data_IF_990714396521
#
_entry.id   IF_990714396521
#
_cell.length_a   1.000
_cell.length_b   1.000
_cell.length_c   1.000
_cell.angle_alpha   90.00
_cell.angle_beta   90.00
_cell.angle_gamma   90.00
#
_symmetry.space_group_name_H-M   'P 1'
#
loop_
_entity.id
_entity.type
_entity.pdbx_description
1 polymer ?
#
# COMPACT_ATOMS: atom_id res chain seq x y z
N UNK A 1 29.31 27.14 -20.55
CA UNK A 1 30.29 26.07 -19.87
C UNK A 1 29.47 24.64 -19.51
N UNK A 2 30.46 24.20 -20.46
CA UNK A 2 29.69 21.93 -20.37
C UNK A 2 29.44 21.95 -18.72
N UNK A 3 28.18 21.69 -18.46
CA UNK A 3 28.28 21.18 -17.20
C UNK A 3 28.80 19.41 -16.95
N UNK A 4 29.79 18.96 -16.37
CA UNK A 4 29.81 18.12 -16.49
C UNK A 4 28.49 17.56 -15.65
N UNK A 5 27.75 16.08 -16.12
CA UNK A 5 26.95 14.98 -15.89
C UNK A 5 26.88 14.33 -15.13
N UNK A 6 28.04 13.19 -15.08
CA UNK A 6 28.53 12.81 -13.76
C UNK A 6 28.58 13.09 -12.52
N UNK A 7 29.53 14.46 -12.36
CA UNK A 7 29.19 15.14 -11.36
C UNK A 7 28.31 15.95 -10.74
N UNK A 8 27.07 16.19 -11.36
CA UNK A 8 26.05 16.62 -10.70
C UNK A 8 24.74 15.65 -10.79
N UNK A 9 25.03 13.95 -11.58
CA UNK A 9 24.23 13.14 -10.57
C UNK A 9 24.71 12.65 -9.24
N UNK A 10 26.16 12.62 -9.45
CA UNK A 10 26.52 12.39 -8.03
C UNK A 10 26.42 13.37 -6.32
N UNK A 11 26.62 14.57 -6.51
CA UNK A 11 25.68 15.66 -5.97
C UNK A 11 24.21 15.63 -5.98
N UNK A 12 23.76 15.42 -6.98
CA UNK A 12 22.08 15.44 -6.78
C UNK A 12 21.56 14.30 -6.00
N UNK A 13 21.88 13.31 -5.80
CA UNK A 13 22.30 11.93 -4.75
C UNK A 13 22.37 12.03 -3.96
N UNK A 14 24.04 13.00 -3.21
CA UNK A 14 23.92 13.21 -1.78
C UNK A 14 22.82 14.10 -1.38
N UNK A 15 22.56 15.03 -1.84
CA UNK A 15 21.04 15.87 -1.57
C UNK A 15 20.23 15.15 -1.39
N UNK A 16 19.31 13.86 -2.34
CA UNK A 16 18.08 13.23 -2.01
C UNK A 16 18.70 11.37 -0.75
N UNK A 17 20.06 11.90 -0.51
CA UNK A 17 20.30 11.33 0.70
C UNK A 17 19.85 11.51 2.11
N UNK A 18 19.90 13.27 1.85
CA UNK A 18 19.51 13.94 3.03
C UNK A 18 18.24 14.30 3.25
N UNK A 19 17.35 14.66 1.93
CA UNK A 19 15.88 14.88 2.09
C UNK A 19 15.25 14.59 0.59
N UNK A 20 14.61 13.84 0.57
CA UNK A 20 13.50 12.97 0.06
C UNK A 20 12.25 13.78 -1.02
N UNK A 21 12.94 14.70 -1.46
CA UNK A 21 12.28 16.10 -1.98
C UNK A 21 13.11 16.51 -3.15
N UNK A 22 12.52 15.89 -4.28
CA UNK A 22 13.48 16.20 -5.17
C UNK A 22 13.25 17.52 -6.36
N UNK A 23 12.36 18.68 -5.81
CA UNK A 23 12.55 19.78 -6.23
C UNK A 23 13.38 20.65 -5.23
N UNK A 24 13.79 19.95 -3.88
CA UNK A 24 15.03 21.22 -2.86
C UNK A 24 16.15 20.37 -3.47
N UNK A 25 16.52 19.03 -3.76
CA UNK A 25 17.62 18.93 -4.26
C UNK A 25 18.12 19.32 -5.40
N UNK A 26 17.40 19.65 -6.45
CA UNK A 26 17.73 19.79 -7.65
C UNK A 26 17.97 21.45 -7.73
N UNK A 27 17.22 22.34 -6.92
CA UNK A 27 17.78 23.58 -6.57
C UNK A 27 18.85 23.96 -6.03
N UNK A 28 19.45 22.59 -4.90
CA UNK A 28 20.35 22.79 -4.06
C UNK A 28 21.92 22.78 -4.95
N UNK A 29 21.42 22.21 -6.03
CA UNK A 29 22.38 22.30 -7.39
C UNK A 29 22.45 22.87 -8.66
N UNK A 30 21.38 23.53 -8.63
CA UNK A 30 21.03 24.79 -9.75
C UNK A 30 21.00 24.02 -10.92
N UNK A 31 20.06 22.85 -10.67
CA UNK A 31 19.86 21.87 -11.63
C UNK A 31 17.93 22.19 -12.07
N UNK A 32 17.96 22.26 -13.35
CA UNK A 32 16.65 21.93 -13.76
C UNK A 32 15.87 21.24 -13.59
N UNK A 33 14.58 21.00 -13.12
CA UNK A 33 13.91 19.78 -12.39
C UNK A 33 13.73 18.76 -13.96
N UNK A 34 13.35 19.23 -15.29
CA UNK A 34 13.17 18.88 -16.26
C UNK A 34 14.76 17.93 -16.55
N UNK A 35 15.35 18.59 -16.66
CA UNK A 35 16.67 17.64 -16.70
C UNK A 35 16.98 16.27 -16.08
N UNK A 36 16.77 16.11 -14.58
CA UNK A 36 16.63 15.29 -13.58
C UNK A 36 15.39 14.36 -14.50
N UNK A 37 14.15 14.72 -14.98
CA UNK A 37 13.45 13.68 -14.97
C UNK A 37 14.09 13.04 -16.51
N UNK A 38 14.58 13.65 -17.24
CA UNK A 38 15.45 13.31 -18.36
C UNK A 38 16.78 12.34 -18.09
N UNK A 39 17.41 12.81 -16.72
CA UNK A 39 18.45 11.78 -16.37
C UNK A 39 17.94 10.49 -16.33
N UNK A 40 16.74 10.35 -15.49
CA UNK A 40 15.97 8.97 -15.15
C UNK A 40 15.72 7.99 -16.31
N UNK A 41 14.95 8.86 -17.17
CA UNK A 41 14.56 8.22 -18.65
C UNK A 41 15.87 7.22 -18.91
N UNK A 42 16.83 8.19 -19.43
CA UNK A 42 17.96 7.77 -20.33
C UNK A 42 18.87 6.97 -19.84
N UNK A 43 19.02 6.75 -18.33
CA UNK A 43 19.95 6.51 -17.42
C UNK A 43 19.60 5.22 -16.53
N UNK A 44 18.90 4.01 -16.57
CA UNK A 44 18.24 3.70 -15.33
C UNK A 44 19.23 3.28 -14.53
N UNK A 45 20.66 3.16 -14.24
CA UNK A 45 21.46 3.16 -13.08
C UNK A 45 21.32 3.93 -12.09
N UNK A 46 21.22 5.29 -12.40
CA UNK A 46 20.88 6.69 -12.10
C UNK A 46 19.45 6.79 -11.69
N UNK A 47 18.43 6.64 -11.90
CA UNK A 47 17.09 6.53 -11.76
C UNK A 47 17.19 5.34 -9.93
N UNK A 48 17.67 4.40 -10.41
CA UNK A 48 17.74 3.45 -9.15
C UNK A 48 18.48 4.34 -8.33
N UNK A 49 19.68 4.82 -8.26
CA UNK A 49 20.05 5.25 -7.23
C UNK A 49 19.45 6.76 -6.38
N UNK A 50 18.52 7.25 -7.46
CA UNK A 50 18.23 7.91 -6.70
C UNK A 50 16.67 7.85 -6.13
N UNK A 51 16.49 6.05 -6.68
CA UNK A 51 15.37 5.91 -5.79
C UNK A 51 15.55 5.03 -4.12
N UNK A 52 16.72 4.45 -4.30
CA UNK A 52 17.26 4.32 -3.50
C UNK A 52 17.52 5.30 -2.26
N UNK A 53 18.46 6.40 -2.74
CA UNK A 53 18.74 7.78 -1.79
C UNK A 53 17.49 8.07 -1.59
N UNK A 54 16.09 8.37 -1.90
CA UNK A 54 14.64 9.14 -1.43
C UNK A 54 14.23 7.73 -0.29
N UNK A 55 14.13 6.48 -0.60
CA UNK A 55 13.46 5.50 0.40
C UNK A 55 14.58 5.65 1.23
N UNK A 56 15.78 5.73 1.70
CA UNK A 56 16.59 5.42 2.45
C UNK A 56 16.29 6.97 3.57
N UNK A 57 16.29 7.98 2.70
CA UNK A 57 16.19 9.23 3.31
C UNK A 57 14.55 9.67 4.13
N UNK A 58 13.62 8.95 3.79
CA UNK A 58 12.56 9.05 3.96
C UNK A 58 12.14 8.31 5.39
N UNK A 59 13.07 7.21 5.96
CA UNK A 59 13.28 6.85 7.21
C UNK A 59 13.74 7.89 8.04
N UNK A 60 14.79 9.14 7.37
CA UNK A 60 15.04 9.82 8.49
C UNK A 60 14.07 11.17 8.81
N UNK A 61 13.60 11.43 7.46
CA UNK A 61 12.65 12.77 7.84
C UNK A 61 11.48 11.98 8.96
N UNK A 62 10.96 10.37 8.50
CA UNK A 62 10.06 10.13 9.83
C UNK A 62 10.51 10.36 11.19
N UNK A 63 11.45 9.52 11.06
CA UNK A 63 12.37 9.21 12.56
C UNK A 63 12.09 11.18 13.35
N UNK A 64 12.33 12.18 12.29
CA UNK A 64 12.45 13.49 12.88
C UNK A 64 10.68 14.03 12.56
N UNK A 65 9.73 14.12 12.28
CA UNK A 65 8.68 14.00 12.26
C UNK A 65 7.78 13.20 13.66
N UNK A 66 8.53 12.37 13.54
CA UNK A 66 8.07 11.20 15.10
C UNK A 66 8.67 12.65 16.04
N UNK A 67 9.56 12.96 16.25
CA UNK A 67 10.39 13.75 16.98
C UNK A 67 9.43 15.20 17.26
N UNK A 68 8.82 15.62 16.14
CA UNK A 68 8.51 17.13 16.29
C UNK A 68 6.77 16.73 16.95
N UNK A 69 6.25 15.29 16.52
CA UNK A 69 4.78 14.81 17.07
C UNK A 69 4.87 14.74 18.53
N UNK A 70 6.14 14.81 19.25
CA UNK A 70 6.41 14.19 20.51
C UNK A 70 6.42 15.49 21.25
N UNK A 71 7.26 16.38 20.17
CA UNK A 71 7.66 17.85 21.13
C UNK A 71 6.04 18.38 21.13
N UNK A 72 5.31 18.54 20.10
CA UNK A 72 3.98 19.07 19.77
C UNK A 72 2.81 18.61 20.69
N UNK A 73 3.16 17.78 20.77
CA UNK A 73 2.06 16.51 22.09
C UNK A 73 2.39 17.73 23.55
N UNK A 74 4.07 17.61 23.87
CA UNK A 74 4.29 18.22 24.77
C UNK A 74 4.25 20.39 25.10
N UNK A 75 3.89 20.07 24.01
CA UNK A 75 2.86 21.48 24.23
C UNK A 75 1.80 21.60 24.26
N UNK A 76 0.89 20.35 24.19
CA UNK A 76 -1.13 20.54 24.66
C UNK A 76 -0.85 20.97 22.91
N UNK A 77 -0.62 20.53 22.09
CA UNK A 77 -1.51 20.14 20.86
C UNK A 77 -2.50 19.25 20.80
N UNK A 78 -3.78 19.36 20.86
CA UNK A 78 -4.43 18.59 20.76
C UNK A 78 -4.94 17.52 19.67
N UNK A 79 -4.57 18.15 18.23
CA UNK A 79 -4.89 17.92 17.07
C UNK A 79 -3.57 16.72 17.16
N UNK A 80 -2.42 17.23 17.46
CA UNK A 80 -0.85 15.88 17.33
C UNK A 80 -1.41 15.07 18.81
N UNK A 81 -1.86 15.31 19.82
CA UNK A 81 -1.93 14.12 21.09
C UNK A 81 -3.35 13.51 20.18
N UNK A 82 -4.64 14.23 19.77
CA UNK A 82 -5.95 13.00 19.25
C UNK A 82 -5.22 12.13 17.98
N UNK A 83 -4.31 12.46 16.94
CA UNK A 83 -3.36 11.95 16.15
C UNK A 83 -2.82 10.69 17.22
N UNK A 84 -1.70 10.95 17.63
CA UNK A 84 -1.34 9.87 18.43
C UNK A 84 -2.26 8.69 19.24
N UNK A 85 -2.93 9.25 19.85
CA UNK A 85 -3.87 8.07 20.61
C UNK A 85 -5.07 7.49 19.69
N UNK A 86 -5.30 7.79 17.92
CA UNK A 86 -6.04 7.39 17.20
C UNK A 86 -5.03 5.98 16.32
N UNK A 87 -4.14 6.34 16.50
CA UNK A 87 -3.14 5.55 15.84
C UNK A 87 -2.40 4.51 16.42
N UNK A 88 -2.25 4.52 18.05
CA UNK A 88 -1.24 3.91 18.67
C UNK A 88 -1.90 3.03 20.33
N UNK A 89 -3.06 3.46 20.31
CA UNK A 89 -4.16 3.16 21.20
C UNK A 89 -5.37 2.52 20.85
N UNK A 90 -5.91 1.39 21.31
CA UNK A 90 -7.00 0.60 20.36
C UNK A 90 -8.56 1.19 21.11
N UNK A 91 -8.25 1.58 21.74
CA UNK A 91 -9.71 2.27 22.39
C UNK A 91 -10.17 3.78 21.67
N UNK A 92 -9.01 4.08 21.03
CA UNK A 92 -9.60 5.56 20.10
C UNK A 92 -8.85 5.42 18.50
N UNK A 93 -8.97 3.72 17.99
CA UNK A 93 -9.20 3.25 16.81
C UNK A 93 -10.04 3.84 16.08
N UNK A 94 -10.16 3.78 14.97
CA UNK A 94 -11.89 4.40 14.16
C UNK A 94 -11.99 3.50 14.21
N UNK A 95 -13.91 3.08 14.57
CA UNK A 95 -14.60 2.02 14.58
C UNK A 95 -15.57 2.38 13.41
N UNK A 96 -15.46 1.73 12.42
CA UNK A 96 -16.64 2.03 11.69
C UNK A 96 -17.69 0.92 12.00
N UNK A 97 -19.36 1.46 12.39
CA UNK A 97 -20.23 1.03 12.75
C UNK A 97 -20.61 0.41 10.99
N UNK A 98 -20.87 -1.16 11.20
CA UNK A 98 -21.78 -1.77 9.94
C UNK A 98 -23.19 -1.83 10.32
N UNK A 99 -23.78 -1.05 9.82
CA UNK A 99 -25.31 -1.02 9.90
C UNK A 99 -25.92 -1.76 8.97
N UNK A 100 -26.20 -3.18 8.56
CA UNK A 100 -26.41 -3.94 7.55
C UNK A 100 -27.83 -4.85 7.46
N UNK A 101 -28.89 -4.61 6.86
CA UNK A 101 -29.62 -5.93 6.35
C UNK A 101 -28.89 -7.12 5.50
N UNK A 102 -28.64 -8.51 6.30
CA UNK A 102 -28.27 -9.05 5.25
C UNK A 102 -30.10 -9.22 4.42
N UNK A 103 -29.65 -9.07 3.68
CA UNK A 103 -31.03 -9.71 2.89
C UNK A 103 -30.60 -10.94 2.41
N UNK A 104 -31.37 -12.47 3.29
CA UNK A 104 -30.98 -13.30 2.76
C UNK A 104 -31.78 -13.36 1.82
N UNK A 105 -31.86 -13.34 0.81
CA UNK A 105 -32.77 -13.60 -0.78
C UNK A 105 -32.31 -15.11 -0.55
N UNK A 106 -33.32 -16.16 -0.17
CA UNK A 106 -32.99 -17.34 -0.67
C UNK A 106 -33.19 -17.52 -1.97
N UNK A 107 -31.91 -17.84 -2.54
CA UNK A 107 -32.08 -17.83 -4.19
C UNK A 107 -32.14 -19.38 -4.29
N UNK A 108 -33.13 -20.22 -5.41
CA UNK A 108 -33.36 -21.42 -5.22
C UNK A 108 -32.25 -22.08 -5.65
N UNK A 109 -31.95 -22.81 -5.13
CA UNK A 109 -30.72 -23.73 -5.83
C UNK A 109 -30.56 -23.84 -7.41
N UNK A 110 -29.38 -23.50 -7.46
CA UNK A 110 -29.54 -23.81 -9.34
C UNK A 110 -29.29 -25.49 -9.53
N UNK A 111 -29.91 -26.05 -10.88
CA UNK A 111 -29.85 -26.86 -10.91
C UNK A 111 -29.02 -28.05 -10.90
N UNK A 112 -28.20 -27.10 -10.96
CA UNK A 112 -26.48 -28.26 -10.98
C UNK A 112 -25.99 -28.34 -9.22
N UNK A 113 -26.88 -27.49 -8.22
CA UNK A 113 -26.43 -27.54 -7.11
C UNK A 113 -27.60 -28.45 -6.50
N UNK A 114 -28.73 -28.27 -7.03
CA UNK A 114 -30.01 -29.39 -6.41
C UNK A 114 -29.32 -30.71 -6.57
N UNK A 115 -28.68 -30.99 -8.13
CA UNK A 115 -28.14 -32.79 -8.49
C UNK A 115 -26.70 -32.22 -6.99
N UNK A 116 -26.06 -31.62 -6.70
CA UNK A 116 -24.63 -32.08 -6.31
C UNK A 116 -25.47 -32.67 -4.50
N UNK A 117 -26.61 -31.72 -3.98
CA UNK A 117 -26.81 -31.52 -2.77
C UNK A 117 -27.39 -33.44 -2.99
N UNK A 118 -28.51 -33.33 -4.01
CA UNK A 118 -29.15 -34.83 -4.04
C UNK A 118 -27.84 -35.90 -3.95
N UNK A 119 -26.91 -35.67 -4.87
CA UNK A 119 -25.49 -36.93 -4.57
C UNK A 119 -25.25 -36.34 -3.13
N UNK A 120 -24.88 -35.63 -2.44
CA UNK A 120 -24.62 -36.20 -1.24
C UNK A 120 -25.38 -36.56 -0.15
N UNK A 121 -26.98 -36.14 -0.25
CA UNK A 121 -27.96 -36.97 0.61
C UNK A 121 -27.60 -38.30 0.42
N UNK A 122 -28.03 -38.94 -1.21
CA UNK A 122 -28.15 -40.56 -1.26
C UNK A 122 -26.84 -41.20 -0.62
N UNK A 123 -25.43 -40.30 -0.79
CA UNK A 123 -24.10 -40.87 -0.28
C UNK A 123 -24.38 -41.36 1.12
N UNK A 124 -24.96 -40.13 2.13
CA UNK A 124 -25.13 -40.29 3.43
C UNK A 124 -26.25 -41.30 4.01
N UNK A 125 -27.20 -41.98 2.30
CA UNK A 125 -27.94 -42.68 3.00
C UNK A 125 -29.19 -42.09 3.55
N UNK A 126 -29.72 -40.87 3.42
CA UNK A 126 -30.82 -40.36 3.44
C UNK A 126 -31.95 -39.99 2.08
N UNK A 127 -31.72 -40.84 1.16
CA UNK A 127 -31.99 -40.77 0.23
C UNK A 127 -31.99 -42.06 -0.68
N UNK A 128 -33.09 -42.93 -1.71
CA UNK A 128 -32.77 -43.88 -2.11
C UNK A 128 -31.76 -44.04 -3.11
N UNK A 129 -30.84 -44.90 -3.45
CA UNK A 129 -29.64 -44.62 -4.31
C UNK A 129 -29.87 -44.66 -5.51
N UNK A 130 -30.63 -44.56 -6.35
CA UNK A 130 -31.43 -44.59 -7.33
C UNK A 130 -30.55 -43.45 -8.35
N UNK A 131 -30.06 -42.54 -7.82
CA UNK A 131 -29.63 -41.12 -8.85
C UNK A 131 -28.20 -41.72 -9.24
N UNK A 132 -27.60 -42.62 -8.77
CA UNK A 132 -25.76 -42.08 -9.04
C UNK A 132 -25.34 -42.77 -10.29
N UNK A 133 -26.19 -43.39 -11.63
CA UNK A 133 -25.98 -43.84 -12.82
C UNK A 133 -25.81 -42.44 -14.04
N UNK A 134 -24.25 -43.02 -14.77
CA UNK A 134 -24.44 -41.93 -15.67
C UNK A 134 -23.68 -40.32 -15.62
N UNK A 135 -22.74 -40.63 -14.90
CA UNK A 135 -21.34 -40.24 -16.03
C UNK A 135 -19.45 -40.28 -15.25
N UNK A 136 -19.29 -41.26 -16.27
CA UNK A 136 -17.96 -41.48 -15.40
C UNK A 136 -17.50 -42.70 -16.91
N UNK A 137 -17.99 -42.19 -18.29
CA UNK A 137 -17.37 -42.24 -19.43
C UNK A 137 -16.86 -41.43 -20.52
N UNK A 138 -15.16 -41.63 -20.64
CA UNK A 138 -14.66 -40.85 -21.55
C UNK A 138 -14.57 -38.86 -21.24
#
# INVERSE_FOLDING_TARGET
MSRNQDKDKKKLIEQLHKMPIVEAACRAISLPRATYYRWRKDDDVFAEACDEAIEQSAGKINDLAESQLITSIKEKNLSAITFWLKHHHPVYENRIRLDGRIKHETEALTDEQEQLVSRALAMVGLLPNEAIKEQDNE
#
